data_IF_559118983229
#
_entry.id   IF_559118983229
#
_cell.length_a   1.000
_cell.length_b   1.000
_cell.length_c   1.000
_cell.angle_alpha   90.00
_cell.angle_beta   90.00
_cell.angle_gamma   90.00
#
_symmetry.space_group_name_H-M   'P 1'
#
loop_
_entity.id
_entity.type
_entity.pdbx_description
1 polymer ?
#
# COMPACT_ATOMS: atom_id res chain seq x y z
N UNK A 1 9.20 -10.80 -19.03
CA UNK A 1 9.53 -9.54 -19.12
C UNK A 1 8.45 -8.46 -18.33
N UNK A 2 7.18 -8.10 -17.51
CA UNK A 2 6.09 -7.62 -17.22
C UNK A 2 6.94 -7.64 -15.75
N UNK A 3 7.66 -8.21 -15.16
CA UNK A 3 8.14 -8.42 -13.52
C UNK A 3 9.25 -6.76 -13.51
N UNK A 4 10.24 -7.14 -14.80
CA UNK A 4 11.03 -5.75 -14.56
C UNK A 4 10.82 -4.05 -14.56
N UNK A 5 9.68 -4.46 -15.51
CA UNK A 5 8.46 -3.11 -15.91
C UNK A 5 7.67 -3.09 -14.41
N UNK A 6 7.19 -3.90 -14.10
CA UNK A 6 6.76 -3.63 -12.42
C UNK A 6 7.14 -2.99 -11.57
N UNK A 7 8.87 -3.62 -11.42
CA UNK A 7 9.93 -2.58 -10.40
C UNK A 7 10.02 -1.48 -10.92
N UNK A 8 10.47 -1.43 -12.51
CA UNK A 8 10.37 0.05 -13.29
C UNK A 8 9.88 1.13 -12.51
N UNK A 9 8.13 0.97 -12.73
CA UNK A 9 6.84 1.78 -12.71
C UNK A 9 7.15 1.63 -11.15
N UNK A 10 7.39 0.81 -9.58
CA UNK A 10 7.41 1.08 -8.63
C UNK A 10 8.45 1.95 -8.39
N UNK A 11 9.82 2.01 -8.88
CA UNK A 11 10.98 2.76 -8.35
C UNK A 11 10.49 4.49 -8.93
N UNK A 12 9.83 4.68 -10.08
CA UNK A 12 9.04 5.73 -10.78
C UNK A 12 8.23 6.64 -9.43
N UNK A 13 7.28 5.55 -8.78
CA UNK A 13 5.81 5.75 -8.09
C UNK A 13 7.01 6.43 -6.69
N UNK A 14 8.03 5.32 -6.19
CA UNK A 14 8.85 6.27 -4.79
C UNK A 14 9.35 7.42 -5.33
N UNK A 15 10.14 7.69 -6.68
CA UNK A 15 10.60 8.69 -6.65
C UNK A 15 9.57 10.21 -7.00
N UNK A 16 8.55 9.58 -7.16
CA UNK A 16 7.27 10.82 -7.19
C UNK A 16 6.35 11.16 -5.78
N UNK A 17 6.43 9.88 -4.91
CA UNK A 17 5.94 9.87 -3.40
C UNK A 17 7.34 10.91 -2.75
N UNK A 18 8.33 10.70 -2.82
CA UNK A 18 9.55 11.42 -2.56
C UNK A 18 9.21 12.59 -2.50
N UNK A 19 8.94 13.09 -3.66
CA UNK A 19 8.76 14.60 -3.98
C UNK A 19 6.96 15.10 -3.69
N UNK A 20 6.92 14.13 -2.47
CA UNK A 20 5.07 14.64 -2.47
C UNK A 20 4.33 14.92 -3.71
N UNK A 21 4.46 14.27 -5.04
CA UNK A 21 3.29 14.03 -5.97
C UNK A 21 2.69 12.69 -6.15
N UNK A 22 1.67 12.74 -5.30
CA UNK A 22 1.27 11.71 -4.86
C UNK A 22 0.21 11.01 -5.96
N UNK A 23 -0.17 11.92 -7.18
CA UNK A 23 -1.19 11.56 -8.14
C UNK A 23 -0.39 10.44 -8.91
N UNK A 24 0.90 10.98 -9.25
CA UNK A 24 1.73 10.45 -10.13
C UNK A 24 2.23 9.12 -9.35
N UNK A 25 2.47 9.34 -8.02
CA UNK A 25 3.21 7.93 -7.64
C UNK A 25 2.04 6.93 -7.53
N UNK A 26 0.81 7.51 -6.91
CA UNK A 26 -0.68 6.29 -7.17
C UNK A 26 -0.87 5.94 -8.44
N UNK A 27 -0.48 6.43 -9.54
CA UNK A 27 -0.74 6.20 -11.38
C UNK A 27 0.34 4.67 -11.32
N UNK A 28 1.97 5.38 -10.59
CA UNK A 28 2.69 4.27 -11.19
C UNK A 28 3.19 3.00 -10.41
N UNK A 29 2.22 3.22 -9.20
CA UNK A 29 2.13 2.18 -8.22
C UNK A 29 0.82 0.73 -8.91
N UNK A 30 0.19 1.73 -9.38
CA UNK A 30 -1.20 1.12 -10.23
C UNK A 30 -0.64 0.13 -11.20
N UNK A 31 -0.09 0.69 -12.40
CA UNK A 31 0.70 0.22 -13.37
C UNK A 31 1.48 -0.73 -12.53
N UNK A 32 2.83 -1.19 -11.74
CA UNK A 32 3.21 -1.75 -11.13
C UNK A 32 2.24 -3.12 -10.73
N UNK A 33 1.08 -2.87 -10.35
CA UNK A 33 0.50 -3.75 -9.82
C UNK A 33 -0.70 -4.15 -11.18
N UNK A 34 -1.13 -3.59 -12.53
CA UNK A 34 -1.17 -4.28 -13.50
C UNK A 34 -0.56 -4.98 -13.79
N UNK A 35 0.53 -5.06 -13.82
CA UNK A 35 2.11 -5.96 -14.16
C UNK A 35 2.04 -7.08 -13.57
N UNK A 36 2.20 -6.94 -12.47
CA UNK A 36 1.94 -7.91 -10.89
C UNK A 36 1.11 -7.56 -10.24
N UNK A 37 -0.11 -8.20 -9.72
CA UNK A 37 -1.01 -7.97 -9.04
C UNK A 37 -0.64 -8.77 -7.70
N UNK A 38 0.51 -9.19 -7.34
CA UNK A 38 0.66 -10.45 -6.69
C UNK A 38 2.11 -10.01 -5.18
N UNK A 39 2.44 -9.13 -5.97
CA UNK A 39 3.32 -8.00 -5.33
C UNK A 39 2.72 -7.35 -4.10
N UNK A 40 2.87 -7.73 -2.77
CA UNK A 40 2.12 -6.64 -1.66
C UNK A 40 3.17 -5.33 -1.25
N UNK A 41 4.29 -5.55 -1.80
CA UNK A 41 5.36 -4.13 -2.11
C UNK A 41 4.61 -2.47 -2.47
N UNK A 42 3.90 -3.50 -3.87
CA UNK A 42 3.60 -2.06 -4.38
C UNK A 42 2.04 -1.51 -3.65
N UNK A 43 1.17 -2.38 -3.42
CA UNK A 43 -0.06 -2.44 -2.86
C UNK A 43 0.61 -1.33 -0.90
N UNK A 44 1.33 -1.97 -0.30
CA UNK A 44 1.59 -1.28 0.43
C UNK A 44 2.28 0.14 0.41
N UNK A 45 3.01 0.58 -0.69
CA UNK A 45 3.45 1.36 -1.14
C UNK A 45 2.37 2.66 -1.27
N UNK A 46 1.40 1.97 -2.19
CA UNK A 46 0.15 2.80 -2.77
C UNK A 46 -0.38 3.49 -1.12
N UNK A 47 -0.65 2.05 -0.06
CA UNK A 47 -1.00 2.86 1.24
C UNK A 47 -0.48 3.57 1.90
N UNK A 48 0.85 3.90 1.16
CA UNK A 48 1.71 5.21 2.13
C UNK A 48 1.28 5.95 1.35
N UNK A 49 1.16 6.12 0.35
CA UNK A 49 1.02 7.54 -0.52
C UNK A 49 -0.46 8.11 0.01
N UNK A 50 -1.47 7.25 0.31
CA UNK A 50 -2.88 7.65 0.73
C UNK A 50 -2.76 8.12 2.35
N UNK A 51 -2.02 7.47 3.00
CA UNK A 51 -1.73 7.69 4.80
C UNK A 51 -1.26 9.22 4.45
N UNK A 52 -0.02 9.21 3.64
CA UNK A 52 0.34 10.90 3.75
C UNK A 52 -0.38 12.01 3.16
N UNK A 53 -1.70 11.48 2.25
CA UNK A 53 -2.51 12.60 1.39
C UNK A 53 -3.44 12.68 2.94
N UNK A 54 -3.70 11.89 3.77
CA UNK A 54 -4.69 12.33 4.79
C UNK A 54 -6.06 11.23 4.82
N UNK A 55 -6.11 10.69 3.19
CA UNK A 55 -7.11 9.61 2.97
C UNK A 55 -6.88 8.50 3.46
N UNK A 56 -7.30 8.24 4.79
CA UNK A 56 -6.97 7.00 5.64
C UNK A 56 -8.68 5.91 5.18
N UNK A 57 -9.07 6.47 4.75
CA UNK A 57 -10.51 5.80 4.50
C UNK A 57 -9.60 4.37 3.06
N UNK A 58 -9.07 5.58 2.08
CA UNK A 58 -8.56 4.63 0.95
C UNK A 58 -7.37 3.49 1.36
N UNK A 59 -6.04 4.29 2.57
CA UNK A 59 -5.20 4.12 3.11
C UNK A 59 -5.76 2.71 3.60
N UNK A 60 -6.65 2.53 4.82
CA UNK A 60 -7.58 1.39 5.22
C UNK A 60 -7.50 0.08 4.29
N UNK A 61 -7.96 0.34 3.07
CA UNK A 61 -8.90 -0.28 1.70
C UNK A 61 -7.80 -0.97 1.30
N UNK A 62 -6.16 -0.56 0.90
CA UNK A 62 -5.14 -0.97 0.12
C UNK A 62 -4.47 -1.54 0.82
N UNK A 63 -4.75 -1.39 1.97
CA UNK A 63 -4.14 -2.15 3.42
C UNK A 63 -4.53 -3.95 3.37
N UNK A 64 -5.90 -3.40 3.77
CA UNK A 64 -6.57 -4.68 3.72
C UNK A 64 -6.63 -5.78 2.32
N UNK A 65 -6.26 -4.64 1.24
CA UNK A 65 -5.62 -5.69 -0.18
C UNK A 65 -4.10 -6.20 -0.25
N UNK A 66 -3.71 -5.37 0.22
CA UNK A 66 -2.28 -5.54 0.96
C UNK A 66 -1.82 -6.90 1.37
N UNK A 67 -2.60 -7.14 2.72
CA UNK A 67 -2.91 -8.37 3.28
C UNK A 67 -3.63 -9.50 2.94
N UNK A 68 -4.60 -9.36 2.06
CA UNK A 68 -5.46 -10.50 1.49
C UNK A 68 -3.74 -11.03 0.16
N UNK A 69 -3.73 -10.37 -0.65
CA UNK A 69 -2.37 -10.83 -1.31
C UNK A 69 -0.97 -11.47 -0.87
N UNK A 70 -0.68 -11.02 0.26
CA UNK A 70 0.18 -11.26 0.82
C UNK A 70 0.21 -12.66 1.64
N UNK A 71 -0.75 -13.14 2.19
CA UNK A 71 -1.00 -14.31 2.87
C UNK A 71 -1.63 -14.95 1.51
N UNK A 72 -2.37 -14.83 0.39
CA UNK A 72 -2.38 -15.56 -0.92
C UNK A 72 -1.45 -16.22 -1.62
N UNK A 73 -0.05 -15.28 -1.58
CA UNK A 73 1.43 -15.61 -2.53
C UNK A 73 2.11 -15.68 -0.95
N UNK A 74 2.14 -15.65 0.28
CA UNK A 74 3.11 -16.28 0.90
C UNK A 74 4.18 -15.26 1.58
N UNK A 75 3.95 -14.26 1.12
CA UNK A 75 4.59 -12.61 1.47
C UNK A 75 5.37 -12.77 2.60
N UNK A 76 6.77 -12.06 3.00
CA UNK A 76 7.42 -12.08 3.76
C UNK A 76 5.90 -11.09 5.13
N UNK A 77 6.17 -11.96 6.30
CA UNK A 77 5.65 -11.50 7.04
C UNK A 77 5.78 -10.21 7.55
N UNK A 78 6.62 -9.70 7.99
CA UNK A 78 7.55 -8.37 8.04
C UNK A 78 6.28 -7.22 6.84
N UNK A 79 6.05 -8.01 5.89
CA UNK A 79 5.36 -6.61 4.91
C UNK A 79 3.91 -6.43 5.36
N UNK A 80 3.34 -7.87 5.89
CA UNK A 80 1.96 -8.24 5.89
C UNK A 80 1.92 -7.08 7.43
N UNK A 81 2.62 -7.54 7.99
CA UNK A 81 2.89 -6.58 9.96
C UNK A 81 2.94 -4.99 9.09
N UNK A 82 3.52 -4.64 8.30
CA UNK A 82 3.96 -3.73 7.81
C UNK A 82 2.45 -2.64 7.26
N UNK A 83 1.55 -3.62 6.51
CA UNK A 83 0.20 -3.01 5.92
C UNK A 83 -0.95 -2.94 7.29
N UNK A 84 -0.71 -4.03 8.09
CA UNK A 84 -1.32 -3.63 9.55
C UNK A 84 -1.18 -2.75 10.48
N UNK A 85 0.06 -2.12 10.62
CA UNK A 85 0.58 -1.11 11.41
C UNK A 85 0.00 -0.21 10.62
N UNK A 86 0.36 0.02 9.75
CA UNK A 86 -0.50 1.02 8.93
C UNK A 86 -1.98 1.11 8.71
N UNK A 87 -2.88 0.37 8.63
CA UNK A 87 -3.84 0.48 9.03
C UNK A 87 -4.28 0.79 9.96
N UNK A 88 -3.79 0.16 11.27
CA UNK A 88 -3.72 0.68 12.49
C UNK A 88 -3.72 2.67 12.69
N UNK A 89 -2.70 2.93 11.84
CA UNK A 89 -2.32 4.03 12.22
C UNK A 89 -3.51 5.43 11.76
N UNK A 90 -3.64 4.72 10.43
CA UNK A 90 -5.20 5.09 9.78
C UNK A 90 -6.07 5.15 10.78
N UNK A 91 -6.41 3.64 11.39
CA UNK A 91 -7.72 4.37 12.09
C UNK A 91 -7.29 5.23 13.30
N UNK A 92 -6.10 5.38 13.93
CA UNK A 92 -5.61 5.86 14.77
C UNK A 92 -5.98 7.63 14.33
N UNK A 93 -5.48 7.81 13.16
CA UNK A 93 -5.79 9.04 12.79
C UNK A 93 -7.07 9.50 12.47
N UNK A 94 -8.06 8.52 12.16
CA UNK A 94 -9.72 9.01 12.28
C UNK A 94 -10.28 9.06 13.67
N UNK A 95 -9.50 8.75 14.73
CA UNK A 95 -9.99 8.61 16.13
C UNK A 95 -10.93 7.32 16.18
N UNK A 96 -11.28 6.47 14.69
CA UNK A 96 -12.10 5.25 14.90
C UNK A 96 -11.38 3.94 15.34
N UNK A 97 -11.03 4.04 16.84
CA UNK A 97 -10.73 3.04 17.65
C UNK A 97 -11.32 1.94 17.39
N UNK A 98 -12.49 2.05 17.42
CA UNK A 98 -13.25 0.55 17.12
C UNK A 98 -13.28 -0.56 16.39
N UNK A 99 -12.65 0.17 14.75
CA UNK A 99 -12.42 -0.21 13.72
C UNK A 99 -10.81 -0.83 14.07
N UNK A 100 -9.98 -0.01 14.65
CA UNK A 100 -8.72 -0.14 14.81
C UNK A 100 -8.70 -1.96 15.83
N UNK A 101 -9.34 -2.20 16.15
CA UNK A 101 -8.80 -3.31 17.33
C UNK A 101 -9.26 -4.42 16.57
N UNK A 102 -10.16 -4.41 15.09
CA UNK A 102 -10.60 -5.91 14.61
C UNK A 102 -9.76 -6.28 13.53
N UNK A 103 -8.76 -5.40 13.06
CA UNK A 103 -7.38 -5.54 12.27
C UNK A 103 -6.16 -6.20 12.94
N UNK A 104 -6.06 -6.42 14.13
CA UNK A 104 -5.59 -7.45 15.33
C UNK A 104 -5.73 -9.02 15.41
#
# INVERSE_FOLDING_TARGET
>A
MGQHEAEAEKEKGNAAYKKKDFETAIAHYDKAIELDPTCITYYTNKAAVYYEKGDFDQCVEICDKAVEIGRENRADFKLIAKAYARAAHAFEKKEDYANAKKIL
#
